data_IF_582033943584
#
_entry.id   IF_582033943584
#
_cell.length_a   1.000
_cell.length_b   1.000
_cell.length_c   1.000
_cell.angle_alpha   90.00
_cell.angle_beta   90.00
_cell.angle_gamma   90.00
#
_symmetry.space_group_name_H-M   'P 1'
#
loop_
_entity.id
_entity.type
_entity.pdbx_description
1 polymer ?
#
# COMPACT_ATOMS: atom_id res chain seq x y z
N UNK A 1 0.01 -9.80 2.64
CA UNK A 1 -1.07 -10.56 2.63
C UNK A 1 -1.66 -10.15 1.41
N UNK A 2 -2.94 -10.58 1.63
CA UNK A 2 -3.91 -9.96 0.69
C UNK A 2 -5.20 -9.93 1.32
N UNK A 3 -6.63 -10.34 0.42
CA UNK A 3 -7.44 -10.41 1.08
C UNK A 3 -8.55 -8.70 1.19
N UNK A 4 -9.40 -8.95 2.00
CA UNK A 4 -10.43 -7.77 2.24
C UNK A 4 -9.64 -6.37 2.71
N UNK A 5 -8.49 -6.44 3.73
CA UNK A 5 -7.59 -5.29 4.11
C UNK A 5 -6.33 -4.98 2.59
N UNK A 6 -7.10 -5.72 1.71
CA UNK A 6 -5.35 -5.42 0.88
C UNK A 6 -6.85 -4.36 -0.41
N UNK A 7 -7.77 -4.88 -0.59
CA UNK A 7 -9.39 -4.37 -1.30
C UNK A 7 -9.35 -2.98 -0.70
N UNK A 8 -9.95 -3.21 0.52
CA UNK A 8 -10.35 -1.82 1.25
C UNK A 8 -9.32 -0.91 0.92
N UNK A 9 -7.75 -0.92 0.98
CA UNK A 9 -6.80 0.01 0.74
C UNK A 9 -6.49 0.48 -0.26
N UNK A 10 -7.05 -0.48 -1.58
CA UNK A 10 -6.75 -0.26 -3.07
C UNK A 10 -8.37 0.45 -3.35
N UNK A 11 -9.14 0.30 -2.43
CA UNK A 11 -10.41 1.18 -3.31
C UNK A 11 -11.01 2.02 -2.94
N UNK A 12 -10.20 2.71 -1.57
CA UNK A 12 -10.40 4.20 -1.37
C UNK A 12 -10.60 5.37 -2.03
N UNK A 13 -9.47 4.97 -3.05
CA UNK A 13 -9.14 6.05 -4.23
C UNK A 13 -10.47 6.20 -4.67
N UNK A 14 -11.03 4.92 -5.86
CA UNK A 14 -12.06 4.68 -6.58
C UNK A 14 -13.67 5.26 -5.43
N UNK A 15 -13.23 4.83 -4.26
CA UNK A 15 -14.57 5.20 -3.44
C UNK A 15 -14.82 6.61 -3.22
N UNK A 16 -13.51 7.24 -3.04
CA UNK A 16 -13.56 8.80 -3.10
C UNK A 16 -13.64 9.67 -4.51
N UNK A 17 -13.12 9.15 -5.70
CA UNK A 17 -13.72 9.69 -6.89
C UNK A 17 -14.69 9.43 -7.28
N UNK A 18 -15.88 8.00 -6.68
CA UNK A 18 -16.99 7.67 -6.80
C UNK A 18 -18.33 9.08 -5.92
N UNK A 19 -17.77 9.55 -4.87
CA UNK A 19 -18.30 10.50 -3.99
C UNK A 19 -17.98 12.07 -4.36
N UNK A 20 -17.28 12.09 -5.84
CA UNK A 20 -16.77 13.30 -6.62
C UNK A 20 -15.94 14.15 -5.95
N UNK A 21 -14.98 13.46 -5.19
CA UNK A 21 -13.48 13.82 -4.41
C UNK A 21 -12.53 13.67 -5.26
N UNK A 22 -11.81 14.61 -5.99
CA UNK A 22 -10.24 14.43 -6.84
C UNK A 22 -9.61 14.48 -5.76
N UNK A 23 -9.03 12.70 -6.36
CA UNK A 23 -7.99 12.27 -5.17
C UNK A 23 -6.69 11.89 -5.66
N UNK A 24 -5.52 12.45 -5.51
CA UNK A 24 -4.35 11.52 -6.29
C UNK A 24 -4.16 10.19 -5.96
N UNK A 25 -4.10 9.25 -6.74
CA UNK A 25 -3.44 7.56 -6.46
C UNK A 25 -2.45 7.49 -5.51
N UNK A 26 -2.66 6.17 -5.39
CA UNK A 26 -1.38 6.09 -4.12
C UNK A 26 -0.35 6.00 -4.65
N UNK A 27 0.49 7.07 -3.99
CA UNK A 27 2.42 7.30 -4.54
C UNK A 27 3.20 6.56 -4.14
N UNK A 28 2.79 5.15 -3.24
CA UNK A 28 4.12 4.27 -2.90
C UNK A 28 3.07 2.98 -2.94
N UNK A 29 3.64 1.99 -3.67
CA UNK A 29 2.93 0.68 -2.91
C UNK A 29 3.56 -0.60 -2.48
N UNK A 30 3.37 -0.97 -1.65
CA UNK A 30 4.63 -2.39 -1.48
C UNK A 30 3.71 -3.50 -1.34
N UNK A 31 3.20 -4.34 -1.63
CA UNK A 31 3.07 -5.60 -1.19
C UNK A 31 3.70 -6.55 -1.06
N UNK A 32 3.99 -7.49 0.13
CA UNK A 32 4.71 -8.55 0.54
C UNK A 32 3.50 -9.81 0.49
N UNK A 33 3.46 -10.63 0.06
CA UNK A 33 2.68 -11.62 -0.45
C UNK A 33 3.13 -13.06 -0.48
N UNK A 34 2.30 -14.33 -0.29
CA UNK A 34 3.26 -15.66 -0.99
C UNK A 34 2.05 -15.78 -1.70
N UNK A 35 0.92 -15.11 -2.08
CA UNK A 35 0.11 -15.69 -3.15
C UNK A 35 0.43 -15.49 -4.49
N UNK A 36 0.14 -16.57 -5.14
CA UNK A 36 0.48 -16.52 -6.63
C UNK A 36 -0.09 -15.62 -8.06
N UNK A 37 0.45 -15.00 -8.45
CA UNK A 37 -0.17 -14.49 -9.68
C UNK A 37 -1.47 -15.30 -10.63
N UNK A 38 -0.75 -16.21 -10.90
CA UNK A 38 -1.40 -17.25 -11.17
C UNK A 38 -2.63 -17.83 -10.91
N UNK A 39 -2.90 -17.63 -9.27
CA UNK A 39 -4.35 -17.55 -8.82
C UNK A 39 -5.22 -16.84 -9.48
N UNK A 40 -5.45 -15.91 -9.73
CA UNK A 40 -6.30 -14.69 -10.22
C UNK A 40 -7.06 -14.08 -9.49
N UNK A 41 -6.98 -14.68 -8.09
CA UNK A 41 -7.59 -14.61 -7.31
C UNK A 41 -7.36 -12.83 -6.85
N UNK A 42 -7.98 -12.10 -6.34
CA UNK A 42 -8.09 -10.28 -5.83
C UNK A 42 -7.03 -10.62 -4.75
N UNK A 43 -6.76 -11.78 -4.15
CA UNK A 43 -5.55 -11.64 -3.10
C UNK A 43 -4.36 -11.78 -4.00
N UNK A 44 -4.42 -12.27 -4.87
CA UNK A 44 -3.03 -12.15 -5.92
C UNK A 44 -2.78 -11.20 -6.89
N UNK A 45 -3.95 -10.35 -7.44
CA UNK A 45 -3.62 -9.22 -8.46
C UNK A 45 -2.26 -8.19 -8.23
N UNK A 46 -1.92 -8.30 -9.16
CA UNK A 46 -0.43 -7.32 -9.13
C UNK A 46 -0.70 -6.00 -9.24
N UNK A 47 0.44 -5.24 -8.62
CA UNK A 47 0.07 -3.97 -8.32
C UNK A 47 -0.18 -2.97 -9.83
N UNK A 48 0.34 -3.30 -11.10
CA UNK A 48 0.69 -2.98 -12.23
C UNK A 48 -1.27 -3.28 -12.86
N UNK A 49 -2.04 -4.51 -12.14
CA UNK A 49 -3.71 -4.83 -12.42
C UNK A 49 -3.99 -3.52 -11.55
N UNK A 50 -3.80 -3.34 -10.50
CA UNK A 50 -4.25 -1.81 -9.73
C UNK A 50 -4.10 -0.93 -9.90
N UNK A 51 -3.24 -0.52 -11.06
CA UNK A 51 -2.60 0.57 -11.91
C UNK A 51 -3.44 1.01 -13.02
N UNK A 52 -3.93 -0.12 -13.35
CA UNK A 52 -5.21 -0.17 -14.75
C UNK A 52 -6.44 0.18 -14.22
N UNK A 53 -6.83 0.47 -13.37
CA UNK A 53 -8.48 0.90 -12.14
C UNK A 53 -7.91 2.20 -11.76
N UNK A 54 -6.46 3.01 -11.91
CA UNK A 54 -6.30 4.16 -11.22
C UNK A 54 -6.00 4.22 -10.02
N UNK A 55 -5.84 2.70 -9.39
CA UNK A 55 -5.70 2.68 -7.65
C UNK A 55 -4.45 3.67 -7.59
N UNK A 56 -3.13 3.02 -8.23
CA UNK A 56 -1.97 3.03 -7.82
C UNK A 56 -1.14 3.42 -8.74
N UNK A 57 -0.32 4.70 -8.16
CA UNK A 57 0.83 5.17 -9.44
C UNK A 57 2.16 4.14 -9.55
N UNK A 58 2.14 4.24 -10.94
CA UNK A 58 3.37 3.32 -10.97
C UNK A 58 4.63 3.42 -11.39
N UNK A 59 5.21 4.71 -10.53
CA UNK A 59 6.31 4.98 -10.60
C UNK A 59 6.87 4.58 -9.49
N UNK A 60 6.56 4.54 -8.22
CA UNK A 60 6.98 3.06 -7.00
C UNK A 60 5.94 2.39 -6.26
N UNK A 61 6.10 1.24 -7.08
CA UNK A 61 5.55 0.00 -6.60
C UNK A 61 6.73 -0.98 -6.46
N UNK A 62 6.27 -1.91 -6.00
CA UNK A 62 7.12 -3.33 -5.27
C UNK A 62 6.27 -4.69 -4.78
N UNK A 63 6.16 -5.72 -5.58
CA UNK A 63 5.60 -7.21 -4.73
C UNK A 63 6.93 -7.52 -4.35
N UNK A 64 6.96 -8.06 -2.91
CA UNK A 64 7.60 -8.74 -2.23
C UNK A 64 7.33 -10.01 -2.30
N UNK A 65 7.61 -11.01 -2.73
CA UNK A 65 7.24 -12.42 -2.79
C UNK A 65 8.12 -13.30 -1.54
N UNK A 66 7.05 -13.26 -0.37
CA UNK A 66 7.91 -13.79 1.03
C UNK A 66 6.62 -13.15 1.76
N UNK A 67 7.07 -14.07 3.29
CA UNK A 67 6.42 -14.48 3.88
C UNK A 67 6.62 -13.58 5.28
N UNK A 68 5.30 -12.83 5.63
CA UNK A 68 5.39 -11.24 6.32
C UNK A 68 6.25 -11.02 7.74
N UNK A 69 6.27 -11.97 8.46
CA UNK A 69 7.31 -12.49 9.59
C UNK A 69 8.60 -12.64 9.42
N UNK A 70 8.90 -13.07 8.44
CA UNK A 70 10.37 -12.93 7.78
C UNK A 70 10.53 -11.58 7.28
N UNK A 71 10.15 -11.11 6.55
CA UNK A 71 10.29 -9.63 5.96
C UNK A 71 10.16 -8.47 6.39
N UNK A 72 8.64 -8.26 7.10
CA UNK A 72 8.38 -6.69 7.67
C UNK A 72 9.23 -6.58 9.24
N UNK A 73 9.92 -7.40 9.39
CA UNK A 73 11.11 -6.79 10.76
C UNK A 73 12.41 -6.32 10.11
N UNK A 74 12.79 -6.66 9.04
CA UNK A 74 14.08 -6.30 8.64
C UNK A 74 13.79 -5.05 7.77
N UNK A 75 12.66 -4.84 7.31
CA UNK A 75 12.08 -3.58 6.24
C UNK A 75 12.21 -2.28 7.33
N UNK A 76 11.50 -2.57 8.91
CA UNK A 76 10.90 -1.80 9.89
C UNK A 76 12.86 -1.63 10.70
N UNK A 77 13.73 -2.41 10.72
CA UNK A 77 14.77 -2.29 11.14
C UNK A 77 15.43 -1.42 10.04
N UNK A 78 15.57 -2.06 8.81
CA UNK A 78 16.33 -1.29 7.86
C UNK A 78 15.60 0.77 7.86
N UNK A 79 14.39 0.46 7.96
CA UNK A 79 14.05 2.39 7.81
C UNK A 79 13.76 2.93 8.89
N UNK A 80 13.93 2.36 10.33
CA UNK A 80 14.50 3.09 11.64
C UNK A 80 15.42 3.09 12.02
N UNK A 81 16.90 2.62 11.66
CA UNK A 81 18.00 2.95 10.97
C UNK A 81 18.89 3.87 10.68
N UNK A 82 18.06 4.50 9.21
CA UNK A 82 18.31 5.20 8.62
C UNK A 82 17.78 6.41 9.40
N UNK A 83 17.16 6.39 10.05
CA UNK A 83 16.82 7.42 11.27
C UNK A 83 15.93 9.04 9.96
N UNK A 84 15.61 8.51 8.48
CA UNK A 84 14.91 9.26 7.94
C UNK A 84 13.54 9.95 8.92
N UNK A 85 12.72 9.17 9.55
CA UNK A 85 12.34 9.81 10.47
C UNK A 85 12.32 11.17 10.81
N UNK A 86 13.72 11.12 11.84
CA UNK A 86 14.06 12.24 12.64
C UNK A 86 13.49 13.58 11.95
N UNK A 87 13.92 14.00 10.77
CA UNK A 87 13.40 15.28 9.99
C UNK A 87 12.16 15.05 9.59
N UNK A 88 11.34 14.02 9.45
CA UNK A 88 9.90 13.95 9.71
C UNK A 88 8.90 14.88 10.55
N UNK A 89 8.04 15.75 10.01
CA UNK A 89 7.14 16.24 10.92
C UNK A 89 6.32 15.56 11.70
N UNK A 90 5.81 15.61 12.87
CA UNK A 90 5.36 14.37 13.43
C UNK A 90 3.54 15.12 13.50
N UNK A 91 2.96 13.48 12.57
CA UNK A 91 1.41 13.45 12.74
C UNK A 91 0.96 13.63 13.64
N UNK A 92 -0.34 14.47 14.34
CA UNK A 92 -0.71 14.73 15.60
C UNK A 92 -2.18 14.27 14.82
N UNK A 93 -2.35 12.79 14.97
CA UNK A 93 -3.42 12.25 14.55
C UNK A 93 -5.00 12.46 15.37
N UNK A 94 -4.47 13.12 16.12
CA UNK A 94 -5.90 13.44 17.20
C UNK A 94 -6.62 14.20 17.23
N UNK A 95 -5.58 15.81 16.45
CA UNK A 95 -7.24 16.86 15.77
C UNK A 95 -7.38 16.45 14.66
N UNK A 96 -7.46 15.30 14.05
CA UNK A 96 -8.08 15.33 12.87
C UNK A 96 -9.61 15.19 12.82
N UNK A 97 -10.71 15.27 13.72
CA UNK A 97 -12.00 15.45 14.42
C UNK A 97 -12.38 16.40 15.42
N UNK A 98 -11.04 17.08 15.41
CA UNK A 98 -11.38 18.51 16.51
C UNK A 98 -11.08 19.62 15.51
#
# INVERSE_FOLDING_TARGET
GGGVPKNFVQDTVVCAELLGKEVDMHKYAIQITVADTRDGACSSSTLKEASSWGKVDISKEQMVFAEATSVLPLIASDVFHRQNWKKRQRRNFQKIFL
#
